data_IF_856902065637
#
_entry.id   IF_856902065637
#
_cell.length_a   1.000
_cell.length_b   1.000
_cell.length_c   1.000
_cell.angle_alpha   90.00
_cell.angle_beta   90.00
_cell.angle_gamma   90.00
#
_symmetry.space_group_name_H-M   'P 1'
#
loop_
_entity.id
_entity.type
_entity.pdbx_description
1 polymer ?
#
# COMPACT_ATOMS: atom_id res chain seq x y z
N UNK A 1 -11.81 15.88 19.31
CA UNK A 1 -11.66 14.58 19.95
C UNK A 1 -12.09 13.87 18.32
N UNK A 2 -11.23 13.47 17.71
CA UNK A 2 -11.49 12.60 16.41
C UNK A 2 -11.80 11.33 16.55
N UNK A 3 -12.52 11.28 15.34
CA UNK A 3 -13.41 10.16 15.03
C UNK A 3 -12.61 8.44 15.29
N UNK A 4 -11.65 8.66 15.36
CA UNK A 4 -10.49 7.32 16.26
C UNK A 4 -10.46 7.55 17.67
N UNK A 5 -10.13 8.47 18.30
CA UNK A 5 -10.07 8.47 19.78
C UNK A 5 -11.75 7.81 20.16
N UNK A 6 -12.85 8.29 19.62
CA UNK A 6 -14.08 7.79 20.17
C UNK A 6 -14.15 6.53 20.14
N UNK A 7 -13.83 5.66 18.66
CA UNK A 7 -13.37 4.33 18.77
C UNK A 7 -12.14 3.54 19.38
N UNK A 8 -11.18 3.80 19.83
CA UNK A 8 -10.69 3.44 21.05
C UNK A 8 -10.79 3.64 22.43
N UNK A 9 -11.62 4.34 22.94
CA UNK A 9 -12.97 4.69 23.76
C UNK A 9 -13.66 3.48 23.92
N UNK A 10 -14.63 3.28 22.83
CA UNK A 10 -15.38 2.55 22.97
C UNK A 10 -14.88 0.83 22.66
N UNK A 11 -13.48 0.74 22.31
CA UNK A 11 -13.03 -0.76 22.28
C UNK A 11 -12.18 -0.94 23.45
N UNK A 12 -11.67 -0.10 24.43
CA UNK A 12 -11.30 0.02 25.69
C UNK A 12 -11.87 -0.28 26.60
N UNK A 13 -13.38 0.18 26.64
CA UNK A 13 -14.25 -0.29 27.95
C UNK A 13 -15.00 -1.58 27.92
N UNK A 14 -14.90 -2.51 26.66
CA UNK A 14 -15.49 -3.73 26.38
C UNK A 14 -14.43 -4.96 26.74
N UNK A 15 -13.98 -5.21 28.00
CA UNK A 15 -12.81 -5.77 28.67
C UNK A 15 -13.06 -7.68 28.51
N UNK A 16 -13.88 -8.37 28.09
CA UNK A 16 -13.85 -9.39 27.93
C UNK A 16 -13.10 -10.22 26.42
N UNK A 17 -13.05 -11.22 26.49
CA UNK A 17 -12.28 -12.33 25.48
C UNK A 17 -12.91 -11.98 24.15
N UNK A 18 -12.34 -11.71 22.88
CA UNK A 18 -13.68 -11.57 21.81
C UNK A 18 -13.44 -12.76 21.13
N UNK A 19 -15.01 -12.62 20.77
CA UNK A 19 -14.83 -14.04 19.44
C UNK A 19 -14.80 -13.42 18.38
N UNK A 20 -14.55 -14.68 17.46
CA UNK A 20 -14.61 -13.75 15.90
C UNK A 20 -15.59 -13.12 15.64
N UNK A 21 -16.54 -13.79 15.68
CA UNK A 21 -17.97 -12.53 16.03
C UNK A 21 -17.68 -10.96 15.91
N UNK A 22 -17.03 -10.91 17.40
CA UNK A 22 -16.79 -9.49 17.94
C UNK A 22 -16.21 -8.98 16.77
N UNK A 23 -15.04 -9.08 15.90
CA UNK A 23 -14.09 -8.93 14.80
C UNK A 23 -14.71 -8.10 13.94
N UNK A 24 -15.88 -8.75 13.04
CA UNK A 24 -17.15 -8.42 11.91
C UNK A 24 -17.58 -7.16 12.74
N UNK A 25 -17.96 -7.52 13.73
CA UNK A 25 -18.94 -5.95 13.93
C UNK A 25 -18.17 -4.81 14.48
N UNK A 26 -17.11 -4.30 15.29
CA UNK A 26 -15.95 -4.06 15.51
C UNK A 26 -15.33 -3.34 13.81
N UNK A 27 -15.57 -3.99 13.03
CA UNK A 27 -15.09 -3.82 11.11
C UNK A 27 -16.19 -2.77 11.05
N UNK A 28 -17.59 -2.79 11.31
CA UNK A 28 -19.03 -2.33 10.45
C UNK A 28 -19.14 -0.98 11.27
N UNK A 29 -18.40 -1.44 13.00
CA UNK A 29 -18.48 0.38 13.55
C UNK A 29 -17.12 1.03 13.33
N UNK A 30 -16.32 0.92 12.84
CA UNK A 30 -15.19 1.89 11.77
C UNK A 30 -15.21 2.11 10.29
N UNK A 31 -16.41 1.35 10.03
CA UNK A 31 -16.85 1.47 9.01
C UNK A 31 -17.50 2.64 8.99
N UNK A 32 -18.68 2.94 9.78
CA UNK A 32 -19.70 3.19 9.81
C UNK A 32 -19.84 4.82 10.63
N UNK A 33 -18.27 4.61 11.37
CA UNK A 33 -17.79 6.17 12.13
C UNK A 33 -16.51 6.79 11.11
N UNK A 34 -15.93 6.03 10.24
CA UNK A 34 -14.99 6.81 9.35
C UNK A 34 -16.12 6.98 7.77
N UNK A 35 -17.21 7.00 7.69
CA UNK A 35 -18.18 6.47 6.72
C UNK A 35 -18.02 8.26 5.99
N UNK A 36 -18.57 9.21 7.09
CA UNK A 36 -18.73 10.74 6.48
C UNK A 36 -17.39 11.53 6.28
N UNK A 37 -16.40 10.61 6.72
CA UNK A 37 -14.79 11.43 6.22
C UNK A 37 -14.36 10.76 4.85
N UNK A 38 -14.56 9.53 4.83
CA UNK A 38 -14.34 9.08 3.50
C UNK A 38 -14.87 9.48 2.18
N UNK A 39 -16.34 9.58 2.45
CA UNK A 39 -17.42 10.30 1.66
C UNK A 39 -17.00 11.58 1.09
N UNK A 40 -17.07 12.45 2.17
CA UNK A 40 -16.60 13.85 2.02
C UNK A 40 -15.12 14.13 0.85
N UNK A 41 -14.21 13.09 1.70
CA UNK A 41 -12.91 12.96 0.76
C UNK A 41 -12.65 12.78 -0.49
N UNK A 42 -13.88 11.79 -0.91
CA UNK A 42 -14.27 11.53 -2.03
C UNK A 42 -14.75 12.22 -3.27
N UNK A 43 -15.71 12.84 -2.20
CA UNK A 43 -16.17 13.71 -3.28
C UNK A 43 -15.83 14.93 -3.20
N UNK A 44 -14.98 15.67 -2.74
CA UNK A 44 -14.05 16.87 -2.81
C UNK A 44 -13.77 17.18 -3.94
N UNK A 45 -13.41 15.58 -4.24
CA UNK A 45 -11.98 15.00 -5.98
C UNK A 45 -13.18 14.93 -6.89
N UNK A 46 -13.81 14.07 -6.98
CA UNK A 46 -15.30 13.68 -7.81
C UNK A 46 -16.57 14.49 -7.93
N UNK A 47 -17.13 14.83 -8.82
CA UNK A 47 -18.49 15.05 -8.64
C UNK A 47 -19.17 14.13 -8.23
N UNK A 48 -20.12 14.32 -7.11
CA UNK A 48 -21.00 13.31 -6.68
C UNK A 48 -22.48 12.51 -7.77
N UNK A 49 -22.25 13.65 -8.86
CA UNK A 49 -23.57 12.92 -10.05
C UNK A 49 -22.36 12.25 -10.68
N UNK A 50 -21.73 12.28 -11.08
CA UNK A 50 -21.06 11.33 -12.11
C UNK A 50 -19.98 10.11 -10.88
N UNK A 51 -20.06 10.14 -10.03
CA UNK A 51 -18.57 9.25 -9.31
C UNK A 51 -19.94 8.44 -7.98
N UNK A 52 -21.11 8.38 -7.53
CA UNK A 52 -21.68 8.21 -7.08
C UNK A 52 -21.51 6.56 -7.56
N UNK A 53 -21.21 5.64 -8.47
CA UNK A 53 -21.19 4.24 -9.06
C UNK A 53 -19.96 3.87 -8.49
N UNK A 54 -18.98 4.65 -8.38
CA UNK A 54 -16.97 4.29 -8.27
C UNK A 54 -17.38 4.40 -6.55
N UNK A 55 -17.93 5.31 -5.69
CA UNK A 55 -18.45 5.25 -4.16
C UNK A 55 -19.00 4.32 -3.73
N UNK A 56 -20.34 3.49 -4.43
CA UNK A 56 -20.37 2.36 -4.13
C UNK A 56 -19.95 1.15 -4.22
N UNK A 57 -19.10 1.27 -5.67
CA UNK A 57 -18.00 0.18 -5.25
C UNK A 57 -17.28 0.08 -4.41
N UNK A 58 -16.71 1.33 -4.29
CA UNK A 58 -15.35 1.22 -2.87
C UNK A 58 -16.19 0.43 -1.78
N UNK A 59 -17.53 1.09 -1.42
CA UNK A 59 -18.49 0.95 -0.30
C UNK A 59 -18.44 -0.99 -0.05
N UNK A 60 -18.73 -1.55 -1.29
CA UNK A 60 -18.84 -2.98 -1.65
C UNK A 60 -17.37 -3.72 -1.43
N UNK A 61 -16.30 -3.22 -1.61
CA UNK A 61 -15.00 -3.79 -1.49
C UNK A 61 -14.27 -3.62 -0.29
N UNK A 62 -14.62 -2.64 0.45
CA UNK A 62 -13.84 -2.79 1.99
C UNK A 62 -14.38 -4.00 2.63
N UNK A 63 -16.08 -4.13 2.64
CA UNK A 63 -16.05 -5.34 3.63
C UNK A 63 -15.56 -6.85 2.76
N UNK A 64 -15.50 -6.53 1.87
CA UNK A 64 -15.52 -7.99 1.01
C UNK A 64 -13.94 -8.47 0.94
N UNK A 65 -12.91 -7.22 0.85
CA UNK A 65 -11.47 -7.33 1.34
C UNK A 65 -11.42 -7.69 3.07
N UNK A 66 -12.09 -7.27 3.76
CA UNK A 66 -12.03 -7.35 5.13
C UNK A 66 -12.24 -8.49 5.39
N UNK A 67 -13.80 -9.43 4.67
CA UNK A 67 -13.66 -10.71 4.73
C UNK A 67 -12.50 -11.63 4.87
N UNK A 68 -11.91 -10.88 3.12
CA UNK A 68 -10.75 -11.86 3.03
C UNK A 68 -9.74 -11.82 4.11
N UNK A 69 -9.23 -10.90 4.94
CA UNK A 69 -7.90 -10.48 5.79
C UNK A 69 -7.80 -12.08 6.72
N UNK A 70 -6.89 -12.40 6.93
CA UNK A 70 -6.47 -13.17 7.50
C UNK A 70 -6.63 -12.98 9.38
N UNK A 71 -6.86 -13.60 10.01
CA UNK A 71 -7.44 -13.99 11.23
C UNK A 71 -6.56 -12.94 12.34
N UNK A 72 -4.88 -13.57 11.73
CA UNK A 72 -4.10 -13.12 12.80
C UNK A 72 -4.03 -11.26 12.27
N UNK A 73 -3.92 -10.99 11.15
CA UNK A 73 -4.18 -9.38 10.86
C UNK A 73 -5.11 -8.50 11.47
N UNK A 74 -6.63 -9.01 11.49
CA UNK A 74 -7.60 -8.90 11.89
C UNK A 74 -7.44 -8.26 13.08
N UNK A 75 -6.35 -9.17 14.10
CA UNK A 75 -6.57 -9.14 15.69
C UNK A 75 -4.84 -8.21 15.90
N UNK A 76 -3.87 -8.02 14.48
CA UNK A 76 -3.08 -7.10 14.84
C UNK A 76 -3.69 -5.70 14.85
N UNK A 77 -4.61 -5.68 13.73
CA UNK A 77 -5.29 -4.39 13.80
C UNK A 77 -6.24 -3.68 15.66
N UNK A 78 -6.56 -4.81 16.18
CA UNK A 78 -7.01 -4.44 17.24
C UNK A 78 -5.79 -4.26 18.12
N UNK A 79 -5.08 -5.00 18.48
CA UNK A 79 -3.33 -4.62 19.06
C UNK A 79 -3.12 -3.31 18.92
N UNK A 80 -2.94 -2.85 17.49
CA UNK A 80 -2.24 -1.65 17.28
C UNK A 80 -3.25 -0.25 17.36
N UNK A 81 -4.44 -0.51 17.22
CA UNK A 81 -5.57 0.13 17.77
C UNK A 81 -5.81 0.34 19.44
N UNK A 82 -5.37 -0.67 20.26
CA UNK A 82 -5.41 -0.31 21.60
C UNK A 82 -3.71 0.46 22.18
N UNK A 83 -2.64 -0.16 21.82
CA UNK A 83 -1.48 0.73 21.57
C UNK A 83 -1.81 1.74 21.22
N UNK A 84 -2.37 2.57 20.62
CA UNK A 84 -2.33 3.87 19.95
C UNK A 84 -1.30 4.17 19.27
N UNK A 85 -0.47 5.53 19.51
CA UNK A 85 0.50 6.35 18.50
C UNK A 85 1.81 5.12 18.73
N UNK A 86 2.11 3.64 18.40
CA UNK A 86 3.05 2.64 18.72
C UNK A 86 3.70 3.04 17.50
N UNK A 87 3.61 3.71 16.79
CA UNK A 87 4.46 4.25 15.47
C UNK A 87 5.62 5.46 15.73
N UNK A 88 5.55 6.00 17.12
CA UNK A 88 6.18 6.57 17.79
C UNK A 88 7.18 6.61 19.09
N UNK A 89 6.83 4.88 19.14
CA UNK A 89 7.89 4.52 20.09
C UNK A 89 9.72 4.75 19.33
N UNK A 90 10.05 4.99 20.52
CA UNK A 90 11.87 5.27 20.45
C UNK A 90 12.49 3.72 20.28
N UNK A 91 11.54 2.65 20.63
CA UNK A 91 12.11 1.41 20.27
C UNK A 91 12.07 1.06 19.07
N UNK A 92 11.77 1.59 17.85
CA UNK A 92 11.03 1.57 16.64
C UNK A 92 12.57 1.97 16.25
N UNK A 93 13.59 0.87 15.16
CA UNK A 93 14.97 1.56 14.51
C UNK A 93 14.65 0.62 13.12
N UNK A 94 14.91 1.81 12.09
CA UNK A 94 14.45 1.71 10.76
C UNK A 94 15.51 1.40 10.19
N UNK A 95 15.47 0.31 9.26
CA UNK A 95 16.52 0.63 7.88
C UNK A 95 16.22 0.01 6.55
N UNK A 96 16.31 0.88 5.66
CA UNK A 96 16.13 0.71 4.45
C UNK A 96 17.19 0.21 3.51
N UNK A 97 16.77 -1.16 2.73
CA UNK A 97 17.42 -1.93 1.59
C UNK A 97 16.87 -2.17 0.32
N UNK A 98 17.54 -2.65 -0.71
CA UNK A 98 17.43 -3.62 -1.68
C UNK A 98 17.70 -4.64 -1.45
N UNK A 99 16.43 -5.71 -1.65
CA UNK A 99 16.52 -7.09 -1.61
C UNK A 99 17.25 -7.94 -2.29
N UNK A 100 17.98 -7.83 -3.39
CA UNK A 100 19.14 -8.16 -4.23
C UNK A 100 20.57 -7.72 -3.78
N UNK A 101 20.70 -6.16 -3.35
CA UNK A 101 21.83 -5.96 -3.02
C UNK A 101 21.93 -6.03 -1.36
N UNK A 102 21.41 -6.57 -0.68
CA UNK A 102 21.47 -6.75 0.63
C UNK A 102 21.30 -8.27 1.05
N UNK A 103 20.21 -8.86 0.02
CA UNK A 103 19.95 -10.83 0.39
C UNK A 103 20.12 -11.72 -0.70
N UNK A 104 20.28 -11.09 -2.04
CA UNK A 104 20.05 -11.70 -2.98
C UNK A 104 18.37 -11.71 -3.69
N UNK A 105 17.85 -12.27 -2.26
CA UNK A 105 16.49 -12.39 -2.52
C UNK A 105 14.92 -12.52 -1.57
N UNK A 106 14.14 -12.93 -1.24
CA UNK A 106 13.33 -12.63 -0.07
C UNK A 106 13.90 -13.66 0.84
N UNK A 107 13.93 -15.04 0.73
CA UNK A 107 14.89 -15.97 1.61
C UNK A 107 15.91 -15.72 1.78
N UNK A 108 16.81 -15.20 1.12
CA UNK A 108 17.82 -14.49 2.20
C UNK A 108 18.15 -13.66 3.14
N UNK A 109 17.05 -12.76 2.85
CA UNK A 109 16.53 -12.05 3.91
C UNK A 109 15.78 -12.35 4.79
N UNK A 110 14.93 -13.36 5.13
CA UNK A 110 14.42 -14.35 5.94
C UNK A 110 15.87 -14.96 6.74
N UNK A 111 16.36 -15.32 6.10
CA UNK A 111 18.06 -15.84 6.88
C UNK A 111 18.62 -14.90 7.57
N UNK A 112 18.69 -13.13 7.11
CA UNK A 112 19.28 -12.02 7.86
C UNK A 112 18.28 -11.81 9.16
N UNK A 113 17.03 -12.23 9.19
CA UNK A 113 16.17 -12.00 10.67
C UNK A 113 17.00 -11.82 11.69
N UNK A 114 17.57 -12.99 12.47
CA UNK A 114 18.37 -12.94 13.29
C UNK A 114 19.41 -11.80 13.05
N UNK A 115 20.72 -11.39 12.30
CA UNK A 115 20.96 -9.94 11.68
C UNK A 115 20.88 -8.89 12.47
N UNK A 116 19.53 -8.73 11.92
CA UNK A 116 18.73 -7.18 12.13
C UNK A 116 18.02 -7.11 14.03
N UNK A 117 18.16 -8.29 14.63
CA UNK A 117 17.52 -8.44 15.75
C UNK A 117 19.15 -8.14 16.78
N UNK A 118 19.84 -8.45 16.17
CA UNK A 118 21.72 -8.12 17.39
C UNK A 118 21.53 -7.15 16.60
N UNK A 119 21.58 -6.16 15.46
CA UNK A 119 21.31 -4.75 15.61
C UNK A 119 21.00 -4.07 16.16
N UNK A 120 19.22 -4.44 16.41
CA UNK A 120 18.63 -3.61 17.40
C UNK A 120 17.73 -2.98 15.96
N UNK A 121 17.37 -3.79 14.87
CA UNK A 121 16.78 -2.99 14.06
C UNK A 121 15.49 -3.60 14.14
N UNK A 122 14.14 -3.02 14.19
CA UNK A 122 12.99 -3.83 13.90
C UNK A 122 11.97 -3.29 12.71
N UNK A 123 12.41 -2.36 12.20
CA UNK A 123 11.44 -1.97 10.87
C UNK A 123 12.35 -1.90 9.58
N UNK A 124 11.87 -2.83 8.61
CA UNK A 124 12.36 -2.61 7.53
C UNK A 124 11.61 -2.31 6.63
N UNK A 125 12.20 -1.57 5.48
CA UNK A 125 12.04 -0.47 4.27
C UNK A 125 12.26 -1.92 3.30
N UNK A 126 11.59 -2.22 2.24
CA UNK A 126 12.08 -2.68 1.16
C UNK A 126 11.61 -1.69 -0.17
N UNK A 127 13.07 -1.32 -0.87
CA UNK A 127 13.07 -1.15 -1.85
C UNK A 127 11.78 -1.95 -3.05
N UNK A 128 11.19 -1.66 -3.98
CA UNK A 128 10.22 -1.76 -4.44
C UNK A 128 10.53 -3.43 -5.06
N UNK A 129 9.98 -4.29 -5.35
CA UNK A 129 10.00 -5.46 -4.98
C UNK A 129 8.69 -6.25 -5.89
N UNK A 130 8.24 -5.09 -6.89
CA UNK A 130 6.88 -5.37 -7.72
C UNK A 130 7.86 -5.90 -9.25
N UNK A 131 7.36 -6.63 -10.10
CA UNK A 131 7.72 -6.70 -11.32
C UNK A 131 7.81 -5.40 -11.71
N UNK A 132 9.11 -5.05 -12.81
CA UNK A 132 9.15 -4.38 -13.53
C UNK A 132 9.82 -4.36 -15.03
N UNK A 133 10.41 -3.19 -15.52
CA UNK A 133 10.42 -3.37 -17.26
C UNK A 133 12.35 -3.84 -17.02
N UNK A 134 12.18 -4.02 -17.93
CA UNK A 134 13.81 -5.15 -18.36
C UNK A 134 14.88 -3.65 -18.49
N UNK A 135 15.82 -3.36 -18.11
CA UNK A 135 16.80 -2.47 -18.93
C UNK A 135 16.50 -1.11 -17.60
N UNK A 136 16.51 0.03 -17.75
CA UNK A 136 16.13 1.01 -17.06
C UNK A 136 14.40 1.29 -16.41
N UNK A 137 14.34 1.15 -15.16
CA UNK A 137 13.24 1.05 -14.41
C UNK A 137 13.38 1.96 -13.49
N UNK A 138 14.10 2.91 -13.35
CA UNK A 138 13.97 4.04 -11.80
C UNK A 138 14.48 2.88 -10.76
N UNK A 139 14.78 1.87 -10.17
CA UNK A 139 15.29 1.11 -9.18
C UNK A 139 14.35 0.31 -8.86
N UNK A 140 13.21 0.08 -9.75
CA UNK A 140 11.82 -0.51 -9.50
C UNK A 140 10.75 0.16 -9.33
N UNK A 141 10.64 1.80 -9.26
CA UNK A 141 9.59 2.43 -9.70
C UNK A 141 8.94 2.13 -10.51
N UNK A 142 9.77 2.06 -11.42
CA UNK A 142 8.94 1.76 -13.03
C UNK A 142 7.77 0.30 -12.93
N UNK A 143 6.64 0.34 -12.39
CA UNK A 143 6.03 -0.96 -11.69
C UNK A 143 5.21 -1.24 -12.69
N UNK A 144 5.19 -2.88 -13.29
CA UNK A 144 4.79 -3.61 -14.03
C UNK A 144 3.52 -4.59 -13.63
N UNK A 145 3.87 -4.51 -12.14
CA UNK A 145 2.04 -5.39 -11.36
C UNK A 145 1.76 -4.82 -10.04
N UNK A 146 1.16 -4.38 -9.50
CA UNK A 146 0.94 -4.21 -8.08
C UNK A 146 0.53 -5.48 -7.23
N UNK A 147 0.27 -6.85 -7.94
CA UNK A 147 -0.33 -8.18 -7.30
C UNK A 147 0.74 -8.91 -7.32
N UNK A 148 1.29 -8.94 -7.70
CA UNK A 148 2.79 -9.98 -8.03
C UNK A 148 4.04 -9.53 -7.61
N UNK A 149 4.94 -10.49 -6.68
CA UNK A 149 6.35 -10.27 -6.65
C UNK A 149 7.30 -10.74 -8.08
N UNK A 150 8.56 -9.28 -8.01
CA UNK A 150 9.38 -9.80 -9.02
C UNK A 150 9.55 -10.95 -8.49
N UNK A 151 9.73 -11.92 -9.69
CA UNK A 151 10.87 -13.51 -9.76
C UNK A 151 12.03 -13.14 -9.30
N UNK A 152 12.89 -12.07 -9.51
CA UNK A 152 14.47 -11.76 -8.95
C UNK A 152 14.46 -12.37 -7.47
N UNK A 153 13.23 -11.98 -6.97
CA UNK A 153 13.14 -11.65 -5.43
C UNK A 153 12.36 -12.85 -4.58
N UNK A 154 11.89 -13.82 -5.64
CA UNK A 154 10.91 -15.08 -5.04
C UNK A 154 9.46 -15.22 -5.81
N UNK A 155 8.70 -15.24 -4.30
CA UNK A 155 7.46 -15.61 -5.03
C UNK A 155 6.31 -14.67 -4.00
N UNK A 156 4.91 -14.44 -4.48
CA UNK A 156 4.24 -13.69 -2.95
C UNK A 156 4.05 -14.87 -2.04
N UNK A 157 4.73 -16.13 -2.18
CA UNK A 157 4.52 -17.18 -0.93
C UNK A 157 5.33 -16.62 0.27
N UNK A 158 6.72 -16.62 -0.83
CA UNK A 158 8.00 -16.22 0.22
C UNK A 158 7.89 -14.80 1.07
N UNK A 159 7.09 -13.81 0.28
CA UNK A 159 7.03 -12.57 0.89
C UNK A 159 6.44 -12.94 2.36
N UNK A 160 4.80 -13.49 1.94
CA UNK A 160 3.62 -13.60 3.24
C UNK A 160 4.03 -14.20 4.30
N UNK A 161 5.31 -15.52 4.28
CA UNK A 161 6.17 -16.28 5.13
C UNK A 161 7.36 -15.33 5.69
N UNK A 162 8.06 -14.60 5.01
CA UNK A 162 9.16 -13.32 5.48
C UNK A 162 8.12 -12.31 6.32
N UNK A 163 7.36 -12.06 6.29
CA UNK A 163 6.20 -10.94 6.72
C UNK A 163 5.73 -11.88 8.14
N UNK A 164 4.98 -13.18 7.86
CA UNK A 164 4.83 -13.45 9.48
C UNK A 164 5.77 -13.83 10.29
N UNK A 165 7.27 -14.29 9.89
CA UNK A 165 8.47 -14.40 10.80
C UNK A 165 8.87 -12.74 11.25
N UNK A 166 8.73 -12.13 10.22
CA UNK A 166 8.99 -10.65 10.60
C UNK A 166 8.02 -10.37 11.97
N UNK A 167 6.62 -10.71 11.95
CA UNK A 167 5.53 -10.43 12.41
C UNK A 167 6.19 -11.12 14.28
N UNK A 168 6.48 -12.75 14.16
CA UNK A 168 6.94 -13.38 15.19
C UNK A 168 7.90 -12.72 16.23
N UNK A 169 8.74 -12.34 15.74
CA UNK A 169 9.82 -11.14 15.97
C UNK A 169 9.75 -9.67 16.65
N UNK A 170 8.18 -9.00 16.38
CA UNK A 170 7.98 -8.05 16.57
C UNK A 170 8.74 -6.76 15.38
N UNK A 171 9.12 -7.39 14.41
CA UNK A 171 9.27 -6.52 13.44
C UNK A 171 8.14 -6.43 12.73
N UNK A 172 8.33 -4.66 12.05
CA UNK A 172 7.63 -4.39 10.95
C UNK A 172 8.24 -4.39 9.50
N UNK A 173 7.15 -4.50 8.42
CA UNK A 173 8.13 -4.64 6.91
C UNK A 173 7.31 -3.48 6.31
N UNK A 174 7.46 -2.46 5.50
CA UNK A 174 7.21 -1.72 4.98
C UNK A 174 7.23 -1.40 3.70
N UNK A 175 6.54 -1.19 2.50
CA UNK A 175 6.75 -1.52 1.07
C UNK A 175 6.10 -0.50 0.37
N UNK A 176 7.13 0.06 -0.53
CA UNK A 176 6.58 1.20 -1.55
C UNK A 176 4.77 0.50 -2.23
N UNK A 177 4.07 1.76 -2.67
CA UNK A 177 2.85 1.72 -2.92
C UNK A 177 2.82 3.06 -4.08
N UNK A 178 3.13 2.87 -5.31
CA UNK A 178 3.33 3.53 -6.43
C UNK A 178 2.05 3.85 -6.80
N UNK A 179 1.55 5.21 -6.76
CA UNK A 179 0.50 5.19 -7.05
C UNK A 179 0.38 6.10 -8.14
N UNK A 180 1.55 6.95 -8.06
CA UNK A 180 1.35 8.43 -9.09
C UNK A 180 1.40 7.52 -10.64
N UNK A 181 2.11 6.89 -10.80
CA UNK A 181 2.55 6.41 -12.53
C UNK A 181 2.56 4.79 -12.29
N UNK A 182 2.76 4.21 -13.79
CA UNK A 182 2.74 3.23 -13.86
C UNK A 182 4.16 2.89 -15.02
N UNK A 183 4.61 2.04 -14.86
CA UNK A 183 5.66 1.34 -16.34
C UNK A 183 4.79 2.05 -17.88
N UNK A 184 4.85 1.85 -18.68
CA UNK A 184 5.06 2.32 -20.14
C UNK A 184 5.03 0.42 -20.88
N UNK A 185 5.01 -0.43 -20.07
CA UNK A 185 5.06 -1.86 -20.23
C UNK A 185 4.05 -1.89 -19.34
N UNK A 186 3.16 -1.47 -18.57
CA UNK A 186 1.79 -1.99 -17.96
C UNK A 186 0.71 -2.22 -18.53
N UNK A 187 0.25 -3.42 -18.05
CA UNK A 187 -1.35 -4.12 -18.98
C UNK A 187 -2.30 -2.85 -19.75
N UNK A 188 -2.25 -1.40 -18.40
CA UNK A 188 -3.23 -0.65 -18.55
C UNK A 188 -2.77 0.35 -19.87
N UNK A 189 -0.76 0.72 -19.69
CA UNK A 189 -0.23 1.31 -20.70
C UNK A 189 -0.68 0.80 -22.01
N UNK A 190 -0.48 -0.19 -21.92
CA UNK A 190 -0.10 -1.05 -23.25
C UNK A 190 -1.39 -0.86 -24.25
N UNK A 191 -2.80 -1.30 -23.23
CA UNK A 191 -4.16 -0.76 -23.74
C UNK A 191 -4.40 0.72 -24.15
N UNK A 192 -4.16 1.09 -23.63
CA UNK A 192 -4.01 2.64 -23.95
C UNK A 192 -3.83 3.17 -25.14
N UNK A 193 -2.41 2.54 -25.48
CA UNK A 193 -1.25 2.66 -26.71
C UNK A 193 -1.98 2.33 -27.66
N UNK A 194 -2.95 0.78 -27.75
CA UNK A 194 -3.27 -0.11 -28.18
C UNK A 194 -4.36 1.09 -28.66
N UNK A 195 -5.23 2.25 -28.13
CA UNK A 195 -6.46 2.74 -28.47
C UNK A 195 -7.63 2.42 -27.98
N UNK A 196 -7.55 2.16 -26.26
CA UNK A 196 -8.70 1.31 -25.43
C UNK A 196 -9.17 2.83 -24.64
N UNK A 197 -10.16 3.25 -25.07
CA UNK A 197 -10.58 4.40 -24.38
C UNK A 197 -10.60 4.52 -23.36
N UNK A 198 -11.34 3.67 -22.22
CA UNK A 198 -11.03 3.33 -20.63
C UNK A 198 -9.18 3.52 -20.17
N UNK A 199 -8.77 2.87 -21.37
CA UNK A 199 -7.81 3.21 -20.69
C UNK A 199 -6.34 4.05 -21.01
N UNK A 200 -6.83 5.04 -22.17
CA UNK A 200 -6.73 5.92 -22.26
C UNK A 200 -6.72 7.12 -21.04
N UNK A 201 -7.89 7.09 -20.34
CA UNK A 201 -8.53 7.93 -19.65
C UNK A 201 -7.64 7.77 -18.03
N UNK A 202 -6.84 6.56 -17.90
CA UNK A 202 -6.13 6.10 -17.10
C UNK A 202 -4.70 7.24 -17.06
N UNK A 203 -4.05 8.03 -17.77
CA UNK A 203 -3.46 8.26 -18.49
C UNK A 203 -3.44 9.91 -18.75
N UNK A 204 -2.21 10.86 -18.98
CA UNK A 204 -2.53 11.81 -19.53
C UNK A 204 -2.13 11.69 -20.98
N UNK A 205 -2.33 11.41 -22.40
CA UNK A 205 -2.64 11.34 -23.36
C UNK A 205 -3.01 12.48 -24.20
N UNK A 206 -1.92 13.34 -24.83
CA UNK A 206 -2.70 13.83 -25.88
C UNK A 206 -2.07 13.69 -27.75
N UNK A 207 -3.17 14.64 -28.47
CA UNK A 207 -2.84 14.46 -30.05
C UNK A 207 -1.57 14.99 -30.30
N UNK A 208 -1.23 16.43 -29.54
CA UNK A 208 -0.21 16.94 -30.49
C UNK A 208 0.46 17.48 -28.64
N UNK A 209 1.80 18.71 -29.17
CA UNK A 209 2.40 19.09 -28.00
C UNK A 209 1.58 20.84 -27.45
N UNK A 210 0.34 20.94 -27.88
CA UNK A 210 -0.13 22.23 -27.65
C UNK A 210 -0.48 21.84 -25.93
N UNK A 211 -1.13 20.86 -25.50
CA UNK A 211 -1.31 21.09 -24.07
C UNK A 211 0.10 21.00 -23.47
N UNK A 212 0.54 19.63 -23.65
CA UNK A 212 1.76 19.26 -23.10
C UNK A 212 2.95 21.13 -22.92
N UNK A 213 3.12 21.70 -23.89
CA UNK A 213 3.71 22.81 -24.02
C UNK A 213 3.23 24.04 -22.96
N UNK A 214 1.84 23.69 -22.46
CA UNK A 214 1.40 24.95 -21.99
C UNK A 214 1.70 24.38 -20.51
N UNK A 215 1.38 23.33 -20.14
CA UNK A 215 1.71 22.62 -18.91
C UNK A 215 3.51 22.96 -18.55
N UNK A 216 4.45 22.53 -19.27
CA UNK A 216 5.80 22.97 -19.46
C UNK A 216 6.37 24.75 -19.06
N UNK A 217 5.20 25.10 -19.22
CA UNK A 217 5.76 26.26 -18.78
C UNK A 217 5.82 27.13 -17.16
N UNK A 218 5.41 25.91 -16.74
CA UNK A 218 5.12 25.98 -15.00
C UNK A 218 5.99 24.91 -14.16
N UNK A 219 5.76 23.48 -15.09
CA UNK A 219 6.62 22.31 -14.41
C UNK A 219 7.88 22.26 -14.25
N UNK A 220 8.35 21.60 -13.20
CA UNK A 220 9.78 21.54 -12.79
C UNK A 220 10.53 20.80 -13.79
N UNK A 221 11.68 20.58 -14.14
CA UNK A 221 12.18 19.43 -14.42
C UNK A 221 12.70 18.58 -13.39
N UNK A 222 11.88 17.24 -12.90
CA UNK A 222 12.66 16.31 -11.83
C UNK A 222 14.26 15.82 -12.78
N UNK A 223 13.96 15.61 -13.79
CA UNK A 223 14.91 14.37 -14.36
C UNK A 223 15.73 14.95 -15.43
N UNK A 224 16.34 16.27 -15.66
CA UNK A 224 16.22 16.69 -17.36
C UNK A 224 17.51 16.02 -18.19
N UNK A 225 18.18 15.03 -17.80
CA UNK A 225 19.48 14.67 -18.61
C UNK A 225 18.45 12.96 -18.98
N UNK A 226 17.23 12.75 -18.98
CA UNK A 226 16.37 11.49 -19.12
C UNK A 226 15.28 12.11 -19.93
N UNK A 227 15.56 13.44 -20.58
CA UNK A 227 14.44 13.58 -21.68
C UNK A 227 15.07 13.08 -22.60
#
# INVERSE_FOLDING_TARGET
MNQAKLHQINILENQGPRKPEDLDMLFEQRLATNLTIIKDLFFSLYPEASHMGSFKKLLQELPALYKQRPAPLKLQDIARLKQGDWYQSEQIVGMQLYVDLFSKDLKGLEDKLGYFEKLGVNFIHLMPITPRPKGENDGGYAVNSYHKVDKRYGTKSALLRLTKKMRDKNMYLMLDFVANHTSNEFPWAEKAMAGNFKYQEYYHIYPDRTIPDEFEKTLPEIFPLTS
#
